data_IF_478925574498
#
_entry.id   IF_478925574498
#
_cell.length_a   1.000
_cell.length_b   1.000
_cell.length_c   1.000
_cell.angle_alpha   90.00
_cell.angle_beta   90.00
_cell.angle_gamma   90.00
#
_symmetry.space_group_name_H-M   'P 1'
#
loop_
_entity.id
_entity.type
_entity.pdbx_description
1 polymer ?
#
# COMPACT_ATOMS: atom_id res chain seq x y z
N UNK A 1 26.35 -27.13 3.63
CA UNK A 1 26.73 -27.89 5.44
C UNK A 1 27.38 -27.46 5.97
N UNK A 2 27.15 -26.09 7.21
CA UNK A 2 27.67 -25.07 8.28
C UNK A 2 28.16 -25.91 9.59
N UNK A 3 29.60 -26.09 9.21
CA UNK A 3 30.32 -26.59 9.98
C UNK A 3 29.93 -26.02 11.38
N UNK A 4 30.00 -26.81 12.65
CA UNK A 4 30.11 -26.23 13.75
C UNK A 4 31.76 -25.79 14.06
N UNK A 5 31.82 -24.68 14.10
CA UNK A 5 33.03 -24.12 14.90
C UNK A 5 33.15 -24.31 16.17
N UNK A 6 33.80 -25.61 16.66
CA UNK A 6 34.01 -26.19 17.93
C UNK A 6 34.87 -25.64 18.62
N UNK A 7 34.43 -24.18 19.63
CA UNK A 7 35.56 -24.06 20.32
C UNK A 7 36.14 -24.46 21.64
N UNK A 8 37.11 -24.59 21.15
CA UNK A 8 38.39 -25.27 21.85
C UNK A 8 39.07 -24.18 22.59
N UNK A 9 39.00 -23.13 23.38
CA UNK A 9 39.45 -22.65 24.23
C UNK A 9 39.24 -22.81 25.77
N UNK A 10 39.93 -22.93 26.60
CA UNK A 10 39.84 -22.57 27.99
C UNK A 10 40.35 -21.12 27.91
N UNK A 11 39.54 -19.97 27.97
CA UNK A 11 39.63 -19.31 28.18
C UNK A 11 39.63 -18.52 29.68
N UNK A 12 41.04 -18.68 30.32
CA UNK A 12 41.27 -18.38 31.47
C UNK A 12 40.82 -16.88 31.84
N UNK A 13 39.57 -16.43 32.75
CA UNK A 13 38.68 -15.58 32.80
C UNK A 13 39.75 -14.58 33.57
N UNK A 14 40.05 -13.05 32.70
CA UNK A 14 41.34 -12.10 33.20
C UNK A 14 40.55 -11.50 34.08
N UNK A 15 41.56 -10.81 34.78
CA UNK A 15 40.74 -9.91 35.59
C UNK A 15 39.44 -8.94 35.16
N UNK A 16 39.73 -8.42 33.74
CA UNK A 16 38.84 -7.75 33.01
C UNK A 16 37.60 -8.17 32.80
N UNK A 17 37.45 -9.53 32.88
CA UNK A 17 36.14 -10.35 32.86
C UNK A 17 35.46 -10.20 34.27
N UNK A 18 35.71 -10.27 35.38
CA UNK A 18 35.82 -10.04 36.66
C UNK A 18 35.08 -8.50 36.98
N UNK A 19 35.54 -7.79 35.89
CA UNK A 19 35.10 -6.21 36.24
C UNK A 19 34.17 -6.06 35.36
N UNK A 20 33.85 -6.96 34.41
CA UNK A 20 33.00 -6.99 33.19
C UNK A 20 31.47 -6.30 33.90
N UNK A 21 30.90 -6.61 34.67
CA UNK A 21 29.76 -6.25 35.42
C UNK A 21 29.75 -5.01 36.29
N UNK A 22 30.86 -4.61 36.55
CA UNK A 22 30.98 -3.02 36.58
C UNK A 22 30.43 -1.94 35.30
N UNK A 23 30.93 -2.49 34.00
CA UNK A 23 31.23 -1.77 33.05
C UNK A 23 29.57 -1.22 33.11
N UNK A 24 28.52 -1.91 33.21
CA UNK A 24 27.14 -1.86 33.65
C UNK A 24 26.72 -0.48 34.32
N UNK A 25 27.71 0.31 35.27
CA UNK A 25 27.11 1.25 35.71
C UNK A 25 27.66 2.84 34.39
N UNK A 26 28.15 2.28 33.67
CA UNK A 26 28.10 3.32 32.80
C UNK A 26 26.94 3.69 32.45
N UNK A 27 25.96 2.75 32.52
CA UNK A 27 24.66 2.46 31.59
C UNK A 27 23.43 3.51 32.45
N UNK A 28 24.09 3.96 33.77
CA UNK A 28 23.15 4.34 35.24
C UNK A 28 23.31 5.86 34.59
N UNK A 29 23.82 6.79 34.24
CA UNK A 29 24.35 8.22 33.50
C UNK A 29 23.71 8.13 32.28
N UNK A 30 23.32 7.24 31.33
CA UNK A 30 22.73 7.06 30.15
C UNK A 30 21.55 7.82 30.11
N UNK A 31 20.73 8.45 29.13
CA UNK A 31 19.45 8.57 29.04
C UNK A 31 18.78 7.17 28.39
N UNK A 32 17.91 6.87 29.31
CA UNK A 32 17.03 5.56 28.59
C UNK A 32 17.13 5.72 27.10
N UNK A 33 17.66 4.66 26.77
CA UNK A 33 17.10 4.19 24.88
C UNK A 33 15.12 3.73 24.65
N UNK A 34 14.90 3.19 25.84
CA UNK A 34 13.09 2.68 25.98
C UNK A 34 12.51 4.36 26.05
N UNK A 35 11.57 4.64 24.92
CA UNK A 35 10.78 5.35 25.21
C UNK A 35 9.63 4.93 26.28
N UNK A 36 9.53 6.14 27.35
CA UNK A 36 8.26 6.13 28.46
C UNK A 36 6.74 6.27 27.66
N UNK A 37 6.65 7.02 26.34
CA UNK A 37 5.33 7.35 25.87
C UNK A 37 5.50 7.08 23.96
N UNK A 38 4.94 5.67 24.07
CA UNK A 38 5.36 5.81 22.77
C UNK A 38 4.18 5.90 22.05
N UNK A 39 3.16 6.07 22.53
CA UNK A 39 2.14 6.86 22.07
C UNK A 39 1.63 8.48 21.37
N UNK A 40 2.89 8.88 21.88
CA UNK A 40 3.09 10.47 21.89
C UNK A 40 4.27 10.27 20.53
N UNK A 41 4.83 9.60 20.04
CA UNK A 41 5.96 9.47 19.16
C UNK A 41 4.87 9.70 17.88
N UNK A 42 5.42 10.99 16.95
CA UNK A 42 5.49 10.87 15.94
C UNK A 42 5.89 9.75 14.94
N UNK A 43 4.88 9.32 13.96
CA UNK A 43 5.57 8.32 12.94
C UNK A 43 6.10 9.04 12.03
N UNK A 44 6.80 8.17 11.42
CA UNK A 44 7.96 8.75 10.45
C UNK A 44 7.44 9.05 8.99
N UNK A 45 7.86 10.30 8.17
CA UNK A 45 7.37 10.66 7.47
C UNK A 45 6.72 9.51 5.92
N UNK A 46 5.59 9.65 5.31
CA UNK A 46 5.00 8.41 4.53
C UNK A 46 4.99 6.79 5.66
N UNK A 47 4.73 6.74 6.98
CA UNK A 47 4.59 5.83 7.61
C UNK A 47 2.85 5.57 6.92
N UNK A 48 3.20 4.07 7.27
CA UNK A 48 1.79 3.29 6.22
C UNK A 48 1.15 2.96 7.74
N UNK A 49 0.26 4.28 7.88
CA UNK A 49 -0.49 4.14 9.06
C UNK A 49 -2.21 3.53 8.17
N UNK A 50 -3.14 3.86 9.54
CA UNK A 50 -4.35 3.43 8.79
C UNK A 50 -5.03 4.35 7.39
N UNK A 51 -5.66 3.56 6.98
CA UNK A 51 -6.23 3.74 5.52
C UNK A 51 -7.24 5.33 5.61
N UNK A 52 -6.94 5.97 4.24
CA UNK A 52 -7.98 7.43 4.13
C UNK A 52 -8.06 6.89 2.95
N UNK A 53 -9.42 7.36 2.78
CA UNK A 53 -10.53 7.21 1.34
C UNK A 53 -10.83 8.44 0.63
N UNK A 54 -10.81 9.35 0.07
CA UNK A 54 -11.05 10.62 -1.32
C UNK A 54 -12.45 9.66 -1.57
N UNK A 55 -13.69 9.66 -1.21
CA UNK A 55 -14.58 9.43 -1.78
C UNK A 55 -15.61 9.45 -3.01
N UNK A 56 -14.53 11.59 -3.05
CA UNK A 56 -14.93 12.12 -4.35
C UNK A 56 -14.16 11.21 -5.52
N UNK A 57 -13.18 10.71 -5.07
CA UNK A 57 -11.89 10.51 -6.46
C UNK A 57 -12.17 9.06 -6.80
N UNK A 58 -12.48 8.05 -5.64
CA UNK A 58 -12.66 6.48 -5.64
C UNK A 58 -14.06 6.16 -6.24
N UNK A 59 -13.82 5.47 -7.73
CA UNK A 59 -14.59 5.12 -8.43
C UNK A 59 -15.22 4.03 -8.30
N UNK A 60 -14.55 3.09 -7.10
CA UNK A 60 -15.23 1.90 -6.64
C UNK A 60 -15.06 0.61 -7.93
N UNK A 61 -13.26 1.03 -8.30
CA UNK A 61 -13.06 -0.27 -9.48
C UNK A 61 -12.90 -1.44 -8.67
N UNK A 62 -12.67 -1.75 -7.44
CA UNK A 62 -12.40 -2.64 -6.70
C UNK A 62 -10.94 -3.66 -6.92
N UNK A 63 -9.57 -2.58 -7.69
CA UNK A 63 -8.97 -3.40 -8.08
C UNK A 63 -7.49 -3.13 -6.55
N UNK A 64 -8.01 -2.40 -5.60
CA UNK A 64 -7.53 -2.57 -4.11
C UNK A 64 -7.87 -3.93 -3.62
N UNK A 65 -9.25 -4.11 -3.83
CA UNK A 65 -9.40 -5.56 -2.84
C UNK A 65 -8.75 -7.03 -4.01
N UNK A 66 -8.49 -6.75 -5.41
CA UNK A 66 -7.71 -7.86 -5.91
C UNK A 66 -6.17 -8.06 -5.71
N UNK A 67 -5.70 -6.96 -5.68
CA UNK A 67 -4.50 -6.94 -5.34
C UNK A 67 -4.45 -7.29 -3.54
N UNK A 68 -4.98 -7.25 -2.88
CA UNK A 68 -4.89 -7.69 -1.62
C UNK A 68 -4.82 -9.11 -1.49
N UNK A 69 -3.05 -9.26 -1.10
CA UNK A 69 -2.80 -10.68 -0.75
C UNK A 69 -3.59 -11.57 0.42
N UNK A 70 -3.81 -10.91 1.22
CA UNK A 70 -4.84 -11.06 2.56
C UNK A 70 -5.82 -11.65 2.48
N UNK A 71 -6.51 -10.95 1.35
CA UNK A 71 -8.14 -10.58 1.82
C UNK A 71 -8.58 -9.53 2.57
N UNK A 72 -7.58 -8.19 3.07
CA UNK A 72 -8.25 -7.94 3.72
C UNK A 72 -9.19 -6.69 3.49
N UNK A 73 -9.36 -6.68 2.19
CA UNK A 73 -10.23 -5.54 1.70
C UNK A 73 -12.01 -5.97 1.09
N UNK A 74 -12.36 -5.93 1.21
CA UNK A 74 -14.07 -5.99 1.10
C UNK A 74 -14.64 -5.05 0.45
N UNK A 75 -15.38 -5.10 -1.06
CA UNK A 75 -15.49 -3.56 -1.50
C UNK A 75 -16.77 -3.76 -1.31
N UNK A 76 -17.99 -2.49 -0.47
CA UNK A 76 -19.15 -2.61 0.07
C UNK A 76 -19.85 -1.64 -0.83
N UNK A 77 -21.19 -1.79 -1.04
CA UNK A 77 -22.46 -0.68 -1.52
C UNK A 77 -22.65 0.36 -0.43
N UNK A 78 -22.48 1.09 -0.40
CA UNK A 78 -22.78 2.84 0.30
C UNK A 78 -23.59 3.16 0.07
N UNK A 79 -24.41 3.39 0.69
CA UNK A 79 -25.70 4.50 0.29
C UNK A 79 -25.16 5.86 0.81
N UNK A 80 -25.99 7.04 0.13
CA UNK A 80 -25.65 8.28 0.03
C UNK A 80 -24.26 9.04 -0.52
N UNK A 81 -23.69 7.90 -1.10
CA UNK A 81 -22.55 8.82 -1.83
C UNK A 81 -22.86 9.40 -3.35
N UNK A 82 -22.76 10.35 -3.87
CA UNK A 82 -22.74 11.39 -5.27
C UNK A 82 -22.06 10.53 -6.44
N UNK A 83 -22.41 9.00 -6.84
CA UNK A 83 -21.75 8.18 -7.85
C UNK A 83 -21.49 9.29 -9.09
N UNK A 84 -20.33 9.53 -9.75
CA UNK A 84 -20.27 10.17 -10.83
C UNK A 84 -20.42 8.87 -11.58
N UNK A 85 -20.29 9.35 -13.30
CA UNK A 85 -20.48 8.54 -14.34
C UNK A 85 -19.25 7.46 -14.27
N UNK A 86 -19.36 5.96 -14.48
CA UNK A 86 -17.82 4.96 -14.28
C UNK A 86 -17.75 4.82 -12.86
N UNK A 87 -18.28 5.16 -11.71
CA UNK A 87 -18.51 4.92 -10.63
C UNK A 87 -19.76 3.69 -10.22
N UNK A 88 -18.99 3.03 -9.56
CA UNK A 88 -19.61 1.18 -8.66
C UNK A 88 -20.67 1.75 -8.05
N UNK A 89 -20.49 2.48 -6.90
CA UNK A 89 -21.36 2.94 -5.25
C UNK A 89 -20.23 1.87 -4.38
N UNK A 90 -19.47 1.42 -4.77
CA UNK A 90 -18.90 0.36 -3.94
C UNK A 90 -17.59 1.49 -3.42
N UNK A 91 -17.18 0.84 -2.09
CA UNK A 91 -16.18 1.42 -1.06
C UNK A 91 -15.23 0.28 -0.66
N UNK A 92 -13.99 0.94 -0.88
CA UNK A 92 -13.51 -0.54 0.39
C UNK A 92 -13.27 -0.55 1.94
N UNK A 93 -13.44 -1.41 2.13
CA UNK A 93 -13.83 -1.66 3.61
C UNK A 93 -12.64 -2.75 4.56
N UNK A 94 -11.76 -2.08 4.84
CA UNK A 94 -10.44 -2.70 5.52
C UNK A 94 -10.51 -3.56 6.71
N UNK A 95 -10.11 -5.06 6.85
CA UNK A 95 -10.07 -5.81 7.64
C UNK A 95 -8.50 -5.70 8.52
N UNK A 96 -7.99 -4.50 9.38
CA UNK A 96 -7.53 -4.56 10.01
C UNK A 96 -6.57 -5.64 10.97
N UNK A 97 -7.38 -6.71 11.28
CA UNK A 97 -6.88 -8.01 11.66
C UNK A 97 -6.16 -8.33 10.56
N UNK A 98 -6.62 -8.35 9.21
CA UNK A 98 -5.80 -9.33 8.29
C UNK A 98 -4.78 -8.48 7.34
N UNK A 99 -4.72 -6.91 7.47
CA UNK A 99 -3.94 -6.25 6.97
C UNK A 99 -2.88 -6.19 7.27
N UNK A 100 -1.72 -6.64 6.45
CA UNK A 100 0.01 -6.50 6.71
C UNK A 100 0.31 -4.83 6.45
N UNK A 101 -0.27 -4.33 6.15
CA UNK A 101 0.16 -2.86 5.75
C UNK A 101 1.24 -2.69 4.69
N UNK A 102 1.16 -3.92 3.43
CA UNK A 102 2.18 -3.45 2.33
C UNK A 102 1.88 -2.12 1.94
N UNK A 103 0.75 -1.67 1.68
CA UNK A 103 0.33 -0.27 1.17
C UNK A 103 0.27 -0.47 -0.49
N UNK A 104 0.49 -1.85 -0.76
CA UNK A 104 -0.13 -2.28 -2.56
C UNK A 104 -1.67 -1.65 -3.30
N UNK A 105 -2.33 -1.69 -2.78
CA UNK A 105 -3.72 -1.11 -2.66
C UNK A 105 -3.79 0.31 -2.85
N UNK A 106 -2.78 0.85 -1.87
CA UNK A 106 -2.50 2.31 -2.45
C UNK A 106 -1.69 3.10 -3.83
N UNK A 107 -0.95 1.48 -4.05
CA UNK A 107 0.39 1.70 -5.04
C UNK A 107 -0.46 1.29 -6.80
N UNK A 108 -1.64 0.38 -5.99
CA UNK A 108 -2.49 0.34 -7.57
C UNK A 108 -3.54 1.38 -7.70
N UNK A 109 -4.19 2.21 -6.59
CA UNK A 109 -5.20 3.27 -7.16
C UNK A 109 -5.29 4.21 -7.94
N UNK A 110 -5.56 3.70 -9.42
CA UNK A 110 -5.86 4.44 -10.15
C UNK A 110 -6.09 6.23 -9.82
N UNK A 111 -6.94 6.34 -9.39
CA UNK A 111 -7.46 7.60 -9.10
C UNK A 111 -6.67 8.40 -8.26
N UNK A 112 -6.03 7.63 -7.06
CA UNK A 112 -4.66 7.97 -6.32
C UNK A 112 -5.69 8.14 -4.78
N UNK A 113 -7.13 7.86 -4.63
CA UNK A 113 -8.43 8.40 -3.52
C UNK A 113 -8.10 7.52 -2.54
N UNK A 114 -7.08 6.11 -2.56
CA UNK A 114 -6.66 5.59 -1.16
C UNK A 114 -5.60 5.81 -0.78
N UNK A 115 -5.08 6.65 0.06
CA UNK A 115 -3.45 6.67 0.97
C UNK A 115 -3.63 6.09 2.31
N UNK A 116 -2.85 6.29 2.87
CA UNK A 116 -2.43 6.59 4.18
C UNK A 116 -2.13 7.20 5.23
N UNK A 117 -2.68 7.35 6.81
CA UNK A 117 -2.28 8.11 7.18
C UNK A 117 -1.39 7.49 8.31
N UNK A 118 -0.56 8.95 8.63
CA UNK A 118 0.64 8.29 10.08
C UNK A 118 0.01 7.83 11.80
N UNK A 119 -1.22 7.65 11.44
CA UNK A 119 -1.65 7.00 12.69
C UNK A 119 -1.61 5.93 12.52
N UNK A 120 -1.26 5.09 13.69
CA UNK A 120 -0.54 3.43 14.14
C UNK A 120 -1.37 3.17 15.15
N UNK A 121 -1.89 4.03 16.06
CA UNK A 121 -2.54 3.61 17.63
C UNK A 121 -4.26 3.91 17.06
N UNK A 122 -4.88 2.47 17.68
CA UNK A 122 -6.25 2.10 17.92
C UNK A 122 -6.40 0.84 18.44
N UNK A 123 -6.86 1.12 19.76
CA UNK A 123 -7.27 0.14 20.62
C UNK A 123 -8.92 -0.45 21.02
N UNK A 124 -9.12 -1.20 20.64
CA UNK A 124 -10.66 -2.29 21.13
C UNK A 124 -10.73 -3.34 21.70
N UNK A 125 -11.82 -3.58 22.31
CA UNK A 125 -12.01 -4.76 22.82
C UNK A 125 -12.89 -5.87 21.47
N UNK A 126 -13.40 -5.02 20.86
CA UNK A 126 -14.31 -6.05 20.20
C UNK A 126 -13.58 -5.74 18.30
N UNK A 127 -13.14 -7.44 18.26
CA UNK A 127 -12.55 -7.42 16.78
C UNK A 127 -13.43 -7.20 15.55
N UNK A 128 -14.55 -6.83 15.67
CA UNK A 128 -15.15 -6.70 14.15
C UNK A 128 -15.40 -4.66 14.42
N UNK A 129 -14.56 -4.12 15.69
CA UNK A 129 -14.82 -2.79 15.28
C UNK A 129 -13.02 -2.44 13.98
N UNK A 130 -12.16 -3.62 14.23
CA UNK A 130 -11.79 -3.12 13.25
C UNK A 130 -11.77 -3.56 11.59
N UNK A 131 -12.63 -3.60 11.49
CA UNK A 131 -13.50 -3.58 9.67
C UNK A 131 -13.96 -2.17 9.91
N UNK A 132 -13.02 -1.74 9.25
CA UNK A 132 -13.14 -0.02 9.06
C UNK A 132 -13.21 0.51 7.38
N UNK A 133 -13.93 1.26 7.04
CA UNK A 133 -14.83 1.67 5.81
C UNK A 133 -13.63 3.36 5.64
N UNK A 134 -12.70 3.51 5.16
CA UNK A 134 -11.96 5.02 4.75
C UNK A 134 -12.68 6.15 4.40
N UNK A 135 -13.25 6.86 5.11
CA UNK A 135 -13.85 8.56 4.44
C UNK A 135 -15.36 7.93 4.82
N UNK A 136 -15.81 6.83 5.21
CA UNK A 136 -17.22 6.87 5.72
C UNK A 136 -17.50 6.65 7.34
N UNK A 137 -16.85 5.37 7.76
CA UNK A 137 -16.47 5.25 9.40
C UNK A 137 -16.57 6.43 9.86
N UNK A 138 -16.68 6.85 11.36
CA UNK A 138 -15.81 7.63 11.99
C UNK A 138 -14.27 7.26 12.67
N UNK A 139 -13.49 7.75 12.41
CA UNK A 139 -12.24 7.73 12.45
C UNK A 139 -12.34 7.26 14.02
N UNK A 140 -11.29 6.56 14.71
CA UNK A 140 -10.94 6.30 16.27
C UNK A 140 -9.49 6.56 16.52
N UNK A 141 -8.80 7.89 15.97
CA UNK A 141 -7.58 8.22 15.82
C UNK A 141 -7.71 9.83 15.01
N UNK A 142 -6.88 10.06 15.64
CA UNK A 142 -6.23 11.87 15.27
C UNK A 142 -5.08 11.67 14.13
N UNK A 143 -5.31 12.27 12.93
CA UNK A 143 -4.46 12.28 11.83
C UNK A 143 -4.37 13.53 11.86
N UNK A 144 -3.05 13.65 11.95
CA UNK A 144 -2.64 14.83 11.65
C UNK A 144 -1.66 15.48 10.43
N UNK A 145 -1.05 14.35 10.23
CA UNK A 145 -0.62 14.06 8.81
C UNK A 145 -0.73 13.23 7.57
N UNK A 146 -0.54 13.01 6.68
CA UNK A 146 -0.46 12.07 4.99
C UNK A 146 0.54 11.61 5.71
N UNK A 147 0.28 9.90 5.65
CA UNK A 147 1.30 8.72 5.73
C UNK A 147 2.08 8.54 4.23
N UNK A 148 1.97 7.51 4.28
CA UNK A 148 2.38 7.07 2.58
C UNK A 148 1.13 7.23 1.54
N UNK A 149 1.69 7.69 0.69
CA UNK A 149 0.65 7.96 -0.31
C UNK A 149 1.63 7.43 -1.74
N UNK A 150 1.21 7.22 -2.71
CA UNK A 150 1.75 6.98 -3.98
C UNK A 150 2.88 8.67 -4.62
N UNK A 151 3.94 8.16 -4.88
CA UNK A 151 4.27 9.54 -5.15
C UNK A 151 3.93 9.67 -6.67
N UNK A 152 3.79 11.10 -7.18
CA UNK A 152 3.85 11.69 -8.18
C UNK A 152 4.36 11.01 -9.34
N UNK A 153 3.91 10.90 -10.56
CA UNK A 153 4.24 10.25 -11.64
C UNK A 153 5.17 9.14 -11.16
N UNK A 154 4.54 8.47 -10.29
CA UNK A 154 5.09 6.74 -10.03
C UNK A 154 4.14 5.84 -10.70
N UNK A 155 5.02 5.11 -12.10
CA UNK A 155 4.45 4.04 -12.69
C UNK A 155 4.82 2.72 -12.00
N UNK A 156 3.73 1.78 -11.75
CA UNK A 156 4.34 0.46 -11.09
C UNK A 156 5.07 -0.50 -12.25
N UNK A 157 4.91 0.03 -13.50
CA UNK A 157 6.85 -0.20 -14.19
C UNK A 157 7.40 0.50 -14.68
N UNK A 158 8.41 1.04 -14.57
CA UNK A 158 9.28 2.07 -14.98
C UNK A 158 9.23 2.64 -16.49
N UNK A 159 8.38 1.99 -17.17
CA UNK A 159 8.39 1.89 -18.67
C UNK A 159 7.28 2.15 -19.26
N UNK A 160 7.34 3.52 -19.77
CA UNK A 160 5.96 4.49 -20.07
C UNK A 160 5.41 3.76 -21.50
N UNK A 161 4.14 4.32 -21.03
CA UNK A 161 2.85 3.38 -22.13
C UNK A 161 3.30 3.19 -23.54
N UNK A 162 3.21 2.60 -24.70
CA UNK A 162 2.98 2.45 -25.88
C UNK A 162 1.83 2.97 -26.37
N UNK A 163 1.43 4.31 -27.25
CA UNK A 163 0.28 4.75 -27.49
C UNK A 163 0.59 4.37 -28.86
N UNK A 164 -0.86 3.61 -29.25
CA UNK A 164 -1.31 3.50 -30.56
C UNK A 164 -1.98 4.80 -31.42
N UNK A 165 -1.30 4.68 -32.85
CA UNK A 165 -1.78 5.60 -33.64
C UNK A 165 -3.39 5.83 -34.13
N UNK A 166 -3.69 6.85 -33.64
CA UNK A 166 -5.10 7.49 -33.73
C UNK A 166 -5.20 7.88 -35.36
N UNK A 167 -6.29 7.64 -36.10
CA UNK A 167 -6.60 8.51 -37.29
C UNK A 167 -6.85 10.08 -37.10
N UNK A 168 -6.09 10.61 -37.61
CA UNK A 168 -6.46 12.50 -38.01
C UNK A 168 -7.84 12.52 -38.19
N UNK A 169 -8.58 13.25 -37.06
CA UNK A 169 -9.44 13.94 -37.15
C UNK A 169 -10.66 14.71 -38.43
N UNK A 170 -9.91 15.47 -38.88
CA UNK A 170 -10.05 15.46 -40.39
C UNK A 170 -10.38 14.40 -41.42
N UNK A 171 -9.83 13.37 -40.68
CA UNK A 171 -9.83 11.81 -42.08
C UNK A 171 -10.96 11.32 -41.60
N UNK A 172 -11.02 11.23 -40.25
CA UNK A 172 -12.37 10.30 -39.25
C UNK A 172 -13.57 10.86 -39.74
N UNK A 173 -14.38 12.32 -39.93
CA UNK A 173 -14.97 12.54 -40.21
C UNK A 173 -15.68 12.06 -41.96
N UNK A 174 -14.63 11.87 -42.85
CA UNK A 174 -15.10 11.38 -44.04
C UNK A 174 -15.28 9.54 -43.97
N UNK A 175 -14.40 8.89 -43.19
CA UNK A 175 -14.25 7.26 -43.24
C UNK A 175 -14.45 6.91 -42.07
N UNK A 176 -15.74 5.48 -42.36
CA UNK A 176 -16.12 4.73 -41.03
C UNK A 176 -14.79 3.02 -41.08
N UNK A 177 -13.71 4.02 -41.31
CA UNK A 177 -12.44 2.86 -40.76
C UNK A 177 -12.36 3.00 -39.00
N UNK A 178 -11.76 2.16 -39.22
CA UNK A 178 -10.98 2.03 -37.91
C UNK A 178 -10.21 3.43 -37.07
N UNK A 179 -10.67 3.53 -36.12
CA UNK A 179 -10.03 5.14 -35.66
C UNK A 179 -8.79 4.49 -35.15
N UNK A 180 -8.44 3.61 -34.91
CA UNK A 180 -7.30 3.20 -33.49
C UNK A 180 -6.54 1.97 -34.26
N UNK A 181 -5.47 1.89 -34.78
CA UNK A 181 -4.62 1.09 -35.89
C UNK A 181 -4.16 -0.39 -34.83
N UNK A 182 -4.71 -0.38 -33.53
CA UNK A 182 -4.05 -1.06 -32.68
C UNK A 182 -2.45 -0.77 -32.28
N UNK A 183 -1.68 -1.89 -31.87
CA UNK A 183 -0.57 -2.23 -31.56
C UNK A 183 0.29 -2.93 -32.68
N UNK A 184 1.27 -2.83 -33.37
CA UNK A 184 2.71 -3.73 -33.66
C UNK A 184 3.08 -4.54 -33.23
N UNK A 185 3.45 -5.55 -33.97
CA UNK A 185 4.06 -6.86 -33.03
C UNK A 185 4.84 -6.39 -31.96
N UNK A 186 5.95 -5.05 -32.59
CA UNK A 186 6.99 -4.85 -31.48
C UNK A 186 6.48 -4.07 -30.09
N UNK A 187 5.51 -3.15 -30.46
CA UNK A 187 5.11 -2.77 -29.66
C UNK A 187 3.84 -3.44 -28.79
N UNK A 188 3.08 -4.35 -29.18
CA UNK A 188 2.55 -5.06 -27.90
C UNK A 188 3.25 -5.78 -27.30
N UNK A 189 4.30 -6.53 -27.66
CA UNK A 189 5.50 -6.72 -26.66
C UNK A 189 6.00 -5.53 -25.66
N UNK A 190 6.44 -4.55 -26.05
CA UNK A 190 6.85 -3.68 -25.18
C UNK A 190 5.64 -3.04 -24.09
N UNK A 191 4.13 -3.35 -24.70
CA UNK A 191 3.43 -2.99 -23.51
C UNK A 191 2.69 -4.30 -22.92
N UNK A 192 3.02 -5.41 -23.45
CA UNK A 192 3.02 -6.44 -22.40
C UNK A 192 4.26 -7.36 -21.33
N UNK A 193 5.44 -6.22 -21.80
CA UNK A 193 6.22 -6.01 -20.81
C UNK A 193 5.84 -5.19 -20.08
N UNK A 194 5.27 -4.50 -19.28
CA UNK A 194 4.85 -3.50 -18.91
C UNK A 194 3.56 -4.34 -17.61
N UNK A 195 3.42 -5.57 -18.05
CA UNK A 195 3.17 -6.47 -17.12
C UNK A 195 3.38 -6.47 -15.57
N UNK A 196 1.90 -6.35 -14.83
CA UNK A 196 2.90 -6.92 -13.25
C UNK A 196 2.14 -8.16 -12.66
N UNK A 197 1.97 -8.91 -13.39
CA UNK A 197 1.16 -10.33 -13.49
C UNK A 197 0.14 -10.50 -12.41
N UNK A 198 -0.67 -8.86 -12.00
CA UNK A 198 -1.80 -9.01 -11.42
C UNK A 198 -3.11 -10.11 -11.54
N UNK A 199 -3.27 -10.53 -12.66
CA UNK A 199 -4.16 -11.51 -12.93
C UNK A 199 -5.59 -10.95 -13.32
N UNK A 200 -5.81 -9.66 -13.27
CA UNK A 200 -7.17 -8.99 -13.07
C UNK A 200 -7.68 -8.80 -14.55
N UNK A 201 -6.82 -9.01 -15.51
CA UNK A 201 -7.68 -9.06 -17.07
C UNK A 201 -7.91 -10.36 -17.43
N UNK A 202 -7.37 -11.54 -16.46
CA UNK A 202 -7.92 -12.90 -16.29
C UNK A 202 -9.66 -13.00 -15.72
N UNK A 203 -9.38 -12.53 -14.24
CA UNK A 203 -10.69 -12.46 -13.97
C UNK A 203 -11.51 -11.28 -14.55
N UNK A 204 -11.73 -10.59 -15.36
CA UNK A 204 -12.86 -9.42 -15.94
C UNK A 204 -12.39 -9.86 -17.77
N UNK A 205 -11.90 -10.66 -18.10
CA UNK A 205 -12.43 -10.96 -19.41
C UNK A 205 -13.63 -11.89 -19.73
N UNK A 206 -14.56 -11.47 -20.43
CA UNK A 206 -15.75 -11.90 -20.68
C UNK A 206 -16.00 -13.71 -21.56
N UNK A 207 -14.48 -13.64 -21.92
CA UNK A 207 -14.12 -15.08 -23.06
C UNK A 207 -13.62 -16.06 -22.27
#
# INVERSE_FOLDING_TARGET
PIRPRLRDSEQIMGVRDLLSPFTAWKNLFRDPVSIRDPLNRAAAPRYRGFHQNDNAKCIGCGTCETICQNGAIDMLPVAGIATKQGDSGLRPRIDYGRCCWCALCVDVCMTGSLTMSNAYTWVESDPDAFRFTPGIDKKHWDDTELGYHRPDGHQLTGRVREHMHEMEPEVRIDSFDEIVDGYGIEQARLEADRCVSCGLCIATCPT
#
